data_IF_274481528743
#
_entry.id   IF_274481528743
#
_cell.length_a   1.000
_cell.length_b   1.000
_cell.length_c   1.000
_cell.angle_alpha   90.00
_cell.angle_beta   90.00
_cell.angle_gamma   90.00
#
_symmetry.space_group_name_H-M   'P 1'
#
loop_
_entity.id
_entity.type
_entity.pdbx_description
1 polymer ?
#
# COMPACT_ATOMS: atom_id res chain seq x y z
N UNK A 1 5.92 30.74 -0.43
CA UNK A 1 6.06 29.10 -0.52
C UNK A 1 4.93 28.83 0.80
N UNK A 2 3.82 28.20 0.73
CA UNK A 2 2.68 27.71 1.05
C UNK A 2 2.98 26.77 1.65
N UNK A 3 2.07 26.60 3.21
CA UNK A 3 2.13 25.33 3.59
C UNK A 3 1.23 23.98 2.99
N UNK A 4 0.55 23.96 1.75
CA UNK A 4 0.36 23.29 1.11
C UNK A 4 1.40 21.90 0.59
N UNK A 5 2.55 22.56 -0.06
CA UNK A 5 3.44 21.65 -0.15
C UNK A 5 4.29 20.65 0.64
N UNK A 6 4.17 20.96 2.24
CA UNK A 6 4.53 20.03 3.27
C UNK A 6 3.22 18.94 3.21
N UNK A 7 2.24 19.34 3.56
CA UNK A 7 0.34 18.54 3.12
C UNK A 7 0.78 17.44 2.24
N UNK A 8 1.41 17.50 1.32
CA UNK A 8 1.48 16.41 0.11
C UNK A 8 2.36 14.97 0.19
N UNK A 9 3.28 14.91 0.83
CA UNK A 9 4.17 14.07 0.71
C UNK A 9 3.73 12.92 1.88
N UNK A 10 3.36 13.35 3.47
CA UNK A 10 3.21 12.61 4.30
C UNK A 10 2.31 11.83 4.55
N UNK A 11 1.18 11.74 4.01
CA UNK A 11 0.19 10.76 3.80
C UNK A 11 0.30 8.90 2.88
N UNK A 12 1.37 9.53 2.31
CA UNK A 12 1.48 8.26 1.45
C UNK A 12 2.89 7.44 2.19
N UNK A 13 3.56 8.22 3.42
CA UNK A 13 4.64 7.31 3.67
C UNK A 13 4.17 5.90 4.76
N UNK A 14 3.40 6.81 5.14
CA UNK A 14 3.12 6.17 7.08
C UNK A 14 1.62 4.91 7.00
N UNK A 15 1.28 4.56 5.58
CA UNK A 15 0.18 3.71 5.42
C UNK A 15 1.31 2.22 4.74
N UNK A 16 2.24 2.96 3.57
CA UNK A 16 3.36 2.04 2.91
C UNK A 16 4.07 1.04 3.77
N UNK A 17 3.96 1.03 5.25
CA UNK A 17 5.44 0.13 5.98
C UNK A 17 4.49 -0.65 6.58
N UNK A 18 2.97 -1.07 6.57
CA UNK A 18 2.10 -1.75 7.54
C UNK A 18 1.25 -2.64 6.65
N UNK A 19 2.00 -3.53 5.62
CA UNK A 19 0.54 -4.83 5.13
C UNK A 19 1.14 -4.34 3.41
N UNK A 20 1.11 -5.44 2.52
CA UNK A 20 1.56 -6.04 1.52
C UNK A 20 0.54 -4.75 0.73
N UNK A 21 0.39 -3.51 -0.37
CA UNK A 21 -0.40 -2.71 -1.30
C UNK A 21 -0.67 -3.69 -2.08
N UNK A 22 -2.16 -3.56 -2.17
CA UNK A 22 -3.17 -4.27 -3.13
C UNK A 22 -2.60 -3.79 -4.62
N UNK A 23 -2.34 -4.77 -5.33
CA UNK A 23 -1.75 -4.66 -6.63
C UNK A 23 -2.99 -4.13 -7.60
N UNK A 24 -2.02 -3.05 -8.70
CA UNK A 24 -2.77 -2.59 -9.54
C UNK A 24 -3.35 -4.13 -10.53
N UNK A 25 -4.94 -4.03 -10.77
CA UNK A 25 -5.67 -5.19 -11.35
C UNK A 25 -6.20 -6.18 -10.61
N UNK A 26 -5.81 -6.26 -9.31
CA UNK A 26 -6.18 -7.29 -8.00
C UNK A 26 -7.39 -6.56 -7.88
N UNK A 27 -8.41 -7.58 -7.67
CA UNK A 27 -10.21 -6.75 -7.84
C UNK A 27 -10.44 -6.87 -5.95
N UNK A 28 -9.40 -7.58 -4.97
CA UNK A 28 -9.79 -7.53 -3.54
C UNK A 28 -9.25 -6.02 -2.75
N UNK A 29 -9.80 -6.46 -1.28
CA UNK A 29 -9.54 -5.50 -0.89
C UNK A 29 -8.47 -6.01 0.81
N UNK A 30 -7.76 -4.70 0.96
CA UNK A 30 -6.57 -5.33 2.02
C UNK A 30 -7.44 -4.80 3.33
N UNK A 31 -7.41 -5.15 4.54
CA UNK A 31 -7.08 -4.10 6.01
C UNK A 31 -5.88 -3.40 6.05
N UNK A 32 -6.35 -2.20 5.78
CA UNK A 32 -4.96 -1.26 5.80
C UNK A 32 -4.69 -0.33 6.63
N UNK A 33 -5.68 -0.26 7.09
CA UNK A 33 -5.98 1.24 8.83
C UNK A 33 -6.55 0.89 9.25
N UNK A 34 -6.65 1.05 10.60
CA UNK A 34 -7.82 1.59 11.60
C UNK A 34 -8.37 2.94 11.26
N UNK A 35 -9.42 2.87 11.63
CA UNK A 35 -10.23 4.51 11.13
C UNK A 35 -10.78 4.66 12.80
N UNK A 36 -11.28 6.06 12.62
CA UNK A 36 -11.68 6.36 14.06
C UNK A 36 -11.81 7.83 13.66
N UNK A 37 -13.11 8.08 14.32
CA UNK A 37 -13.71 9.47 14.03
C UNK A 37 -14.19 9.66 15.85
N UNK A 38 -13.00 11.34 15.76
CA UNK A 38 -13.08 12.11 17.10
C UNK A 38 -13.48 12.84 17.13
N UNK A 39 -14.05 12.96 18.54
CA UNK A 39 -14.30 14.79 18.94
C UNK A 39 -12.93 15.90 18.71
N UNK A 40 -12.16 15.70 19.72
CA UNK A 40 -11.18 16.31 19.67
C UNK A 40 -9.84 15.42 19.10
N UNK A 41 -9.11 16.03 18.17
CA UNK A 41 -7.59 15.31 17.63
C UNK A 41 -6.84 15.17 18.57
N UNK A 42 -6.40 16.35 19.54
CA UNK A 42 -5.18 16.36 20.49
C UNK A 42 -5.84 15.46 21.48
N UNK A 43 -6.47 15.99 22.24
CA UNK A 43 -6.85 14.96 23.17
C UNK A 43 -7.35 13.22 23.14
N UNK A 44 -8.11 12.77 21.92
CA UNK A 44 -7.33 11.57 21.07
C UNK A 44 -6.04 11.10 21.10
N UNK A 45 -5.84 12.03 20.41
CA UNK A 45 -3.88 11.59 19.97
C UNK A 45 -3.28 11.51 21.11
N UNK A 46 -3.18 12.10 22.40
CA UNK A 46 -2.64 12.07 23.37
C UNK A 46 -3.36 10.75 24.44
N UNK A 47 -4.48 10.40 24.69
CA UNK A 47 -5.30 9.35 25.04
C UNK A 47 -4.62 8.16 24.55
N UNK A 48 -4.35 7.59 23.35
CA UNK A 48 -3.68 7.14 22.37
C UNK A 48 -2.30 6.61 22.74
N UNK A 49 -1.23 7.48 22.71
CA UNK A 49 0.04 7.44 22.95
C UNK A 49 0.04 6.93 24.49
N UNK A 50 -0.10 8.12 25.50
CA UNK A 50 -0.41 7.50 26.98
C UNK A 50 -1.19 6.25 27.24
N UNK A 51 -1.95 6.14 26.75
CA UNK A 51 -2.63 4.78 27.39
C UNK A 51 -3.01 3.12 26.70
N UNK A 52 -2.22 3.24 25.46
CA UNK A 52 -2.34 2.35 24.55
C UNK A 52 -1.07 2.11 23.94
N UNK A 53 -0.15 3.12 23.82
CA UNK A 53 1.32 2.99 22.90
C UNK A 53 1.05 3.00 22.02
N UNK A 54 0.32 3.73 21.46
CA UNK A 54 0.49 4.31 19.97
C UNK A 54 1.60 5.72 20.19
N UNK A 55 1.83 5.59 18.49
CA UNK A 55 3.08 6.70 18.35
C UNK A 55 2.64 7.40 17.30
N UNK A 56 2.74 9.20 17.29
CA UNK A 56 2.71 9.87 16.59
C UNK A 56 3.45 9.95 15.17
N UNK A 57 3.02 9.53 13.89
CA UNK A 57 3.71 9.56 12.78
C UNK A 57 3.29 10.66 12.18
N UNK A 58 2.19 11.45 11.92
CA UNK A 58 1.75 12.28 11.31
C UNK A 58 0.92 13.19 12.02
N UNK A 59 0.83 14.60 12.29
CA UNK A 59 0.28 15.76 12.96
C UNK A 59 -0.54 16.41 11.66
N UNK A 60 -1.48 16.31 11.35
CA UNK A 60 -2.29 17.51 11.07
C UNK A 60 -3.65 17.83 11.20
N UNK A 61 -3.17 18.18 12.87
CA UNK A 61 -4.82 18.50 13.27
C UNK A 61 -4.87 19.87 12.56
N UNK A 62 -4.57 20.71 12.32
CA UNK A 62 -5.08 22.00 11.57
C UNK A 62 -6.05 21.35 9.89
N UNK A 63 -5.68 20.17 9.71
CA UNK A 63 -6.39 19.53 8.54
C UNK A 63 -7.62 18.34 8.81
N UNK A 64 -7.65 18.72 10.29
CA UNK A 64 -8.78 17.94 10.26
C UNK A 64 -8.35 15.91 10.92
N UNK A 65 -7.29 15.62 10.98
CA UNK A 65 -6.90 14.51 11.14
C UNK A 65 -4.89 14.23 11.64
N UNK A 66 -4.87 13.06 12.01
CA UNK A 66 -3.44 12.38 12.71
C UNK A 66 -3.44 10.86 12.31
N UNK A 67 -2.38 10.61 11.98
CA UNK A 67 -2.02 9.56 11.81
C UNK A 67 -1.12 8.95 13.11
N UNK A 68 -1.43 7.89 14.02
CA UNK A 68 -1.01 7.31 14.80
C UNK A 68 -0.40 5.81 14.32
N UNK A 69 0.61 5.12 14.63
CA UNK A 69 0.66 4.07 14.65
C UNK A 69 1.35 3.15 15.74
N UNK A 70 1.32 1.60 15.97
CA UNK A 70 1.19 0.66 16.89
C UNK A 70 2.15 -0.91 16.23
N UNK A 71 3.19 -0.68 16.40
CA UNK A 71 3.66 -1.79 16.13
C UNK A 71 3.60 -2.29 14.68
N UNK A 72 3.46 -1.52 13.96
CA UNK A 72 2.80 -1.52 12.67
C UNK A 72 1.53 -1.68 12.05
N UNK A 73 0.84 -1.43 12.98
CA UNK A 73 -0.67 -1.29 12.70
C UNK A 73 -1.16 0.59 12.62
N UNK A 74 -1.00 0.71 11.71
CA UNK A 74 -1.88 2.38 11.59
C UNK A 74 -3.06 2.65 12.31
N UNK A 75 -3.09 4.31 12.68
CA UNK A 75 -4.51 4.51 13.33
C UNK A 75 -4.55 5.93 12.37
N UNK A 76 -5.38 6.38 11.80
CA UNK A 76 -5.84 7.44 11.39
C UNK A 76 -7.34 8.08 12.21
N UNK A 77 -6.85 9.29 12.90
CA UNK A 77 -8.23 9.57 13.18
C UNK A 77 -8.83 11.01 12.55
N UNK A 78 -9.68 11.28 12.75
CA UNK A 78 -10.42 12.32 11.68
C UNK A 78 -11.70 12.81 12.80
N UNK A 79 -11.47 14.14 12.56
CA UNK A 79 -12.55 14.88 13.34
C UNK A 79 -13.80 14.62 13.06
N UNK A 80 -14.58 14.57 13.46
CA UNK A 80 -16.12 14.73 13.83
C UNK A 80 -17.19 15.69 14.67
N UNK A 81 -18.11 15.90 14.61
CA UNK A 81 -18.89 16.69 14.94
C UNK A 81 -19.79 16.94 16.65
N UNK A 82 -19.80 15.44 16.51
CA UNK A 82 -20.47 14.67 17.87
C UNK A 82 -19.32 13.77 18.52
N UNK A 83 -19.56 13.35 20.06
CA UNK A 83 -18.84 11.66 20.30
C UNK A 83 -20.16 11.11 19.93
N UNK A 84 -19.87 9.65 19.80
CA UNK A 84 -20.67 8.19 19.73
C UNK A 84 -21.51 8.40 21.27
N UNK A 85 -22.24 7.67 21.10
CA UNK A 85 -22.95 6.74 22.75
C UNK A 85 -23.44 5.89 21.99
N UNK A 86 -22.93 4.34 22.02
CA UNK A 86 -23.40 3.14 21.76
C UNK A 86 -24.13 2.40 22.86
N UNK A 87 -25.28 1.74 22.81
CA UNK A 87 -26.03 1.25 23.72
C UNK A 87 -25.45 -0.28 23.99
N UNK A 88 -25.24 -0.91 25.01
CA UNK A 88 -24.91 -2.27 25.23
C UNK A 88 -24.87 -3.27 24.91
N UNK A 89 -26.31 -3.29 24.00
CA UNK A 89 -26.95 -3.98 22.82
C UNK A 89 -26.47 -3.80 21.35
N UNK A 90 -26.24 -2.80 21.30
CA UNK A 90 -25.81 -2.43 19.91
C UNK A 90 -24.78 -2.68 18.76
N UNK A 91 -24.88 -2.98 17.66
CA UNK A 91 -23.77 -3.20 16.89
C UNK A 91 -22.35 -1.82 17.32
N UNK A 92 -21.11 -2.27 17.09
CA UNK A 92 -20.16 -1.17 16.97
C UNK A 92 -19.06 -2.30 16.25
N UNK A 93 -18.05 -1.42 16.11
CA UNK A 93 -16.27 -1.90 15.55
C UNK A 93 -16.01 -1.64 17.36
N UNK A 94 -15.24 -2.41 17.49
CA UNK A 94 -14.05 -2.16 18.64
C UNK A 94 -12.94 -2.82 17.94
N UNK A 95 -11.98 -1.94 18.58
CA UNK A 95 -10.66 -2.31 18.76
C UNK A 95 -10.17 -3.57 19.95
N UNK A 96 -9.46 -3.85 19.77
CA UNK A 96 -8.75 -4.88 21.29
C UNK A 96 -7.27 -4.71 21.10
N UNK A 97 -6.89 -4.46 22.49
CA UNK A 97 -5.51 -4.10 22.79
C UNK A 97 -4.74 -5.39 23.63
N UNK A 98 -4.18 -5.91 23.34
CA UNK A 98 -3.35 -6.87 24.25
C UNK A 98 -2.42 -6.31 25.38
N UNK A 99 -2.21 -6.78 26.53
CA UNK A 99 -1.37 -6.45 27.34
C UNK A 99 -0.74 -7.83 28.12
N UNK A 100 0.87 -7.55 28.38
CA UNK A 100 0.95 -8.63 29.59
C UNK A 100 0.39 -9.05 30.77
N UNK A 101 -0.35 -7.55 31.67
CA UNK A 101 -0.52 -7.36 33.00
C UNK A 101 -1.91 -6.53 32.89
N UNK A 102 -3.00 -7.19 32.59
CA UNK A 102 -4.39 -6.70 32.90
C UNK A 102 -4.80 -5.89 33.71
N UNK A 103 -4.61 -5.90 34.71
CA UNK A 103 -4.55 -5.46 36.40
C UNK A 103 -3.87 -4.65 36.53
N UNK A 104 -2.34 -3.90 36.14
CA UNK A 104 -1.66 -3.14 36.01
C UNK A 104 -1.82 -2.25 35.20
N UNK A 105 -2.16 -2.55 33.97
CA UNK A 105 -2.33 -1.60 32.57
C UNK A 105 -4.03 -0.74 33.24
N UNK A 106 -4.62 -1.62 33.94
CA UNK A 106 -6.30 -1.51 33.84
C UNK A 106 -5.94 0.13 35.42
N UNK A 107 -5.32 -0.50 36.04
CA UNK A 107 -4.95 0.68 37.41
C UNK A 107 -4.51 1.52 37.10
N UNK A 108 -3.73 1.54 36.02
CA UNK A 108 -2.81 3.02 35.19
C UNK A 108 -3.79 3.87 34.76
N UNK A 109 -4.46 3.27 33.48
CA UNK A 109 -5.58 3.56 33.15
C UNK A 109 -6.78 4.54 33.59
N UNK A 110 -7.41 3.43 34.71
CA UNK A 110 -7.97 4.48 35.72
C UNK A 110 -7.15 5.67 36.40
N UNK A 111 -6.04 5.52 36.52
CA UNK A 111 -5.16 6.36 37.47
C UNK A 111 -4.99 7.81 36.53
N UNK A 112 -5.47 7.55 34.97
CA UNK A 112 -5.76 8.16 34.22
C UNK A 112 -6.49 8.82 33.87
N UNK A 113 -7.53 8.92 34.45
CA UNK A 113 -8.42 9.04 34.07
C UNK A 113 -9.77 8.60 33.14
N UNK A 114 -9.49 7.14 32.50
CA UNK A 114 -9.76 6.76 31.78
C UNK A 114 -11.24 5.81 32.19
N UNK A 115 -12.29 5.61 31.49
CA UNK A 115 -13.39 5.12 31.85
C UNK A 115 -13.43 3.87 31.68
N UNK A 116 -13.67 2.76 32.53
CA UNK A 116 -13.64 1.66 32.34
C UNK A 116 -15.07 0.83 32.98
N UNK A 117 -15.59 0.49 31.92
CA UNK A 117 -17.39 0.20 31.97
C UNK A 117 -17.77 -0.91 32.07
N UNK A 118 -16.44 -1.77 31.91
CA UNK A 118 -17.26 -3.43 31.83
C UNK A 118 -15.75 -4.39 32.09
N UNK A 119 -15.81 -5.83 32.31
CA UNK A 119 -15.03 -6.90 32.63
C UNK A 119 -15.17 -8.51 32.08
N UNK A 120 -14.39 -8.96 31.51
CA UNK A 120 -14.97 -10.19 31.27
C UNK A 120 -14.06 -11.14 30.65
N UNK A 121 -14.57 -12.30 30.34
CA UNK A 121 -13.30 -13.66 29.78
C UNK A 121 -14.09 -14.07 28.35
N UNK A 122 -13.11 -14.29 27.22
CA UNK A 122 -13.27 -14.98 26.36
C UNK A 122 -12.63 -15.84 26.15
N UNK A 123 -12.97 -17.14 25.13
CA UNK A 123 -12.12 -18.02 24.47
C UNK A 123 -10.39 -17.85 24.73
N UNK A 124 -9.44 -16.89 24.51
CA UNK A 124 -8.45 -16.60 24.64
C UNK A 124 -7.79 -15.32 25.56
N UNK A 125 -8.78 -15.33 27.13
CA UNK A 125 -8.22 -15.10 27.82
C UNK A 125 -9.48 -13.63 28.76
N UNK A 126 -8.74 -12.83 29.61
CA UNK A 126 -9.54 -12.07 30.29
C UNK A 126 -9.40 -10.51 29.48
N UNK A 127 -10.34 -9.74 29.72
CA UNK A 127 -10.46 -8.47 29.51
C UNK A 127 -11.24 -7.49 30.17
N UNK A 128 -10.92 -6.02 29.73
CA UNK A 128 -11.95 -5.00 30.63
C UNK A 128 -11.99 -4.15 29.13
N UNK A 129 -13.24 -4.09 29.58
CA UNK A 129 -13.86 -2.71 28.58
C UNK A 129 -13.63 -1.24 29.17
N UNK A 130 -12.91 -0.64 28.07
CA UNK A 130 -13.10 0.95 28.43
C UNK A 130 -13.48 1.74 26.92
N UNK A 131 -13.77 3.12 27.41
CA UNK A 131 -14.74 4.60 26.80
C UNK A 131 -13.74 5.24 26.43
N UNK A 132 -13.11 5.91 25.29
CA UNK A 132 -12.39 6.80 24.65
C UNK A 132 -13.02 8.01 24.82
N UNK A 133 -11.91 9.26 24.27
CA UNK A 133 -12.42 10.11 24.70
C UNK A 133 -13.63 10.89 23.81
N UNK A 134 -14.34 9.98 23.22
CA UNK A 134 -15.20 10.01 21.62
C UNK A 134 -16.33 9.46 21.97
N UNK A 135 -16.52 8.56 22.89
CA UNK A 135 -16.95 7.48 23.42
C UNK A 135 -17.05 6.06 23.14
N UNK A 136 -15.77 5.91 21.81
CA UNK A 136 -15.68 4.36 21.87
C UNK A 136 -15.29 3.78 22.36
N UNK A 137 -16.11 2.21 22.30
CA UNK A 137 -15.71 0.97 22.96
C UNK A 137 -14.48 0.35 22.76
N UNK A 138 -13.52 0.19 23.41
CA UNK A 138 -12.48 -0.76 23.00
C UNK A 138 -12.25 -1.79 24.59
N UNK A 139 -11.63 -2.90 23.79
CA UNK A 139 -11.26 -3.52 25.14
C UNK A 139 -9.45 -3.52 24.93
N UNK A 140 -9.34 -3.97 26.36
CA UNK A 140 -7.93 -4.18 26.84
C UNK A 140 -7.81 -5.79 27.58
N UNK A 141 -7.25 -6.72 26.95
CA UNK A 141 -7.20 -8.26 26.62
C UNK A 141 -5.71 -8.82 27.46
N UNK A 142 -5.45 -9.58 28.88
CA UNK A 142 -4.93 -10.32 28.87
C UNK A 142 -5.01 -11.86 28.06
N UNK A 143 -4.14 -12.18 27.53
CA UNK A 143 -4.29 -13.76 26.42
C UNK A 143 -3.59 -14.57 27.37
N UNK A 144 -4.47 -15.91 27.43
CA UNK A 144 -3.94 -16.85 28.53
C UNK A 144 -2.85 -18.19 27.85
N UNK A 145 -2.03 -17.11 26.28
CA UNK A 145 -1.02 -17.98 25.55
C UNK A 145 0.06 -16.77 25.41
N UNK A 146 -0.17 -15.42 25.99
CA UNK A 146 1.02 -14.43 25.82
C UNK A 146 1.74 -15.20 26.78
N UNK A 147 3.10 -15.12 26.26
CA UNK A 147 4.09 -15.34 27.14
C UNK A 147 5.60 -14.25 27.46
N UNK A 148 5.33 -13.30 26.51
CA UNK A 148 5.99 -12.37 26.07
C UNK A 148 5.44 -11.11 27.30
N UNK A 149 6.95 -10.27 27.77
CA UNK A 149 6.26 -9.39 28.84
C UNK A 149 6.13 -8.08 27.43
N UNK A 150 5.25 -7.07 27.94
CA UNK A 150 4.82 -6.07 26.83
C UNK A 150 4.48 -4.82 27.47
N UNK A 151 6.08 -3.91 27.35
CA UNK A 151 6.22 -2.86 27.94
C UNK A 151 4.87 -1.61 27.74
N UNK A 152 4.17 -2.07 26.41
CA UNK A 152 2.63 -0.91 26.28
C UNK A 152 2.03 -1.85 25.94
N UNK A 153 0.83 -1.52 25.65
CA UNK A 153 -0.29 -2.13 25.00
C UNK A 153 -0.31 -2.28 23.42
N UNK A 154 -0.54 -3.45 22.80
CA UNK A 154 -0.56 -3.30 21.36
C UNK A 154 -2.03 -3.72 20.94
N UNK A 155 -1.84 -3.55 19.49
CA UNK A 155 -3.19 -4.21 19.21
C UNK A 155 -3.38 -5.51 18.54
N UNK A 156 -4.40 -5.99 18.95
CA UNK A 156 -4.64 -7.40 18.51
C UNK A 156 -5.55 -8.01 17.74
N UNK A 157 -6.62 -7.46 17.75
CA UNK A 157 -7.62 -7.28 16.73
C UNK A 157 -8.48 -6.66 16.78
N UNK A 158 -9.20 -6.74 15.93
CA UNK A 158 -10.47 -6.13 15.49
C UNK A 158 -11.98 -6.43 15.95
N UNK A 159 -12.81 -6.40 16.70
CA UNK A 159 -14.45 -6.72 16.37
C UNK A 159 -15.28 -6.01 16.13
N UNK A 160 -15.98 -6.96 15.08
CA UNK A 160 -16.88 -6.48 14.40
C UNK A 160 -18.49 -6.94 14.91
N UNK A 161 -19.30 -6.15 16.13
CA UNK A 161 -20.36 -6.59 16.46
C UNK A 161 -21.22 -6.89 15.14
N UNK A 162 -21.98 -7.81 15.12
CA UNK A 162 -23.14 -8.03 14.62
C UNK A 162 -24.61 -8.84 14.94
N UNK A 163 -26.03 -8.52 14.29
CA UNK A 163 -27.06 -9.00 14.72
C UNK A 163 -27.18 -10.72 14.42
N UNK A 164 -26.74 -10.68 12.78
CA UNK A 164 -27.00 -11.95 12.24
C UNK A 164 -25.69 -12.40 11.44
N UNK A 165 -25.00 -13.54 12.35
CA UNK A 165 -23.25 -14.25 11.86
C UNK A 165 -23.91 -14.62 10.37
N UNK A 166 -24.74 -15.17 10.33
CA UNK A 166 -25.14 -15.98 8.79
C UNK A 166 -25.05 -14.78 7.41
N UNK A 167 -25.53 -13.82 8.11
CA UNK A 167 -25.41 -12.72 7.08
C UNK A 167 -24.18 -12.16 6.84
N UNK A 168 -23.62 -12.05 8.05
CA UNK A 168 -22.46 -11.38 8.56
C UNK A 168 -21.18 -12.19 7.32
N UNK A 169 -21.25 -13.55 7.59
CA UNK A 169 -20.57 -14.23 6.88
C UNK A 169 -20.22 -14.37 5.69
N UNK A 170 -21.56 -13.89 4.99
CA UNK A 170 -22.00 -13.75 3.94
C UNK A 170 -21.23 -12.54 3.48
N UNK A 171 -21.28 -11.18 3.92
CA UNK A 171 -21.31 -9.99 3.59
C UNK A 171 -19.49 -10.12 3.42
N UNK A 172 -18.87 -10.35 4.79
CA UNK A 172 -17.56 -10.15 4.70
C UNK A 172 -16.74 -10.94 3.66
N UNK A 173 -17.05 -12.52 4.26
CA UNK A 173 -16.41 -13.78 3.25
C UNK A 173 -17.16 -13.27 1.63
N UNK A 174 -18.27 -13.14 0.99
CA UNK A 174 -18.49 -13.84 -0.26
C UNK A 174 -18.35 -11.85 -0.88
N UNK A 175 -19.44 -11.33 -0.41
CA UNK A 175 -19.48 -9.57 -0.79
C UNK A 175 -17.55 -9.07 -0.59
N UNK A 176 -17.32 -8.82 0.40
CA UNK A 176 -15.79 -8.48 0.23
C UNK A 176 -15.47 -8.86 0.21
N UNK A 177 -14.80 -10.62 0.10
CA UNK A 177 -13.84 -11.41 -0.45
C UNK A 177 -12.99 -11.81 0.93
N UNK A 178 -13.23 -11.53 2.29
CA UNK A 178 -12.52 -12.16 2.93
C UNK A 178 -12.23 -13.56 3.11
N UNK A 179 -11.32 -14.21 3.52
CA UNK A 179 -11.22 -15.89 4.01
C UNK A 179 -11.81 -15.81 5.30
N UNK A 180 -12.49 -16.87 5.69
CA UNK A 180 -12.76 -17.36 7.08
C UNK A 180 -11.44 -18.02 7.56
N UNK A 181 -10.73 -17.86 8.56
CA UNK A 181 -9.30 -18.21 9.39
C UNK A 181 -10.03 -19.99 10.10
N UNK A 182 -11.18 -19.67 10.53
CA UNK A 182 -11.80 -20.94 11.55
C UNK A 182 -12.89 -20.44 11.14
N UNK A 183 -13.54 -21.95 11.43
CA UNK A 183 -15.02 -21.90 11.80
C UNK A 183 -15.29 -22.49 13.50
N UNK A 184 -13.94 -22.67 14.08
CA UNK A 184 -13.53 -23.46 15.07
C UNK A 184 -14.82 -22.86 16.53
N UNK A 185 -14.87 -21.23 16.14
CA UNK A 185 -15.48 -21.04 17.45
C UNK A 185 -17.11 -20.69 16.57
N UNK A 186 -17.43 -20.70 15.66
CA UNK A 186 -18.82 -20.43 14.85
C UNK A 186 -19.82 -21.49 15.52
N UNK A 187 -20.87 -20.70 15.99
CA UNK A 187 -20.86 -19.81 16.30
C UNK A 187 -20.83 -19.77 18.39
N UNK A 188 -20.09 -18.61 18.48
CA UNK A 188 -20.28 -17.40 18.61
C UNK A 188 -19.58 -15.81 17.52
N UNK A 189 -18.16 -16.48 17.63
CA UNK A 189 -17.13 -15.74 17.14
C UNK A 189 -16.75 -16.25 15.37
N UNK A 190 -16.21 -15.73 14.60
CA UNK A 190 -15.55 -16.11 13.38
C UNK A 190 -14.67 -15.37 12.41
N UNK A 191 -13.57 -15.36 13.41
CA UNK A 191 -12.01 -14.49 12.68
C UNK A 191 -11.61 -14.85 11.31
N UNK A 192 -11.28 -14.06 10.44
CA UNK A 192 -10.98 -13.77 9.24
C UNK A 192 -9.79 -13.84 8.83
N UNK A 193 -8.56 -14.36 8.15
CA UNK A 193 -7.66 -14.36 7.40
C UNK A 193 -7.14 -12.53 7.46
N UNK A 194 -6.18 -12.46 7.97
CA UNK A 194 -5.47 -11.33 7.72
C UNK A 194 -5.10 -10.78 6.19
N UNK A 195 -5.52 -9.96 5.67
CA UNK A 195 -4.87 -9.15 4.35
C UNK A 195 -4.79 -7.86 4.89
N UNK A 196 -3.54 -7.30 4.98
CA UNK A 196 -3.04 -6.38 5.29
C UNK A 196 -2.46 -6.26 7.19
N UNK A 197 -2.83 -5.17 7.66
CA UNK A 197 -2.40 -4.29 8.84
C UNK A 197 -2.00 -5.12 10.44
N UNK A 198 -4.21 -5.98 9.99
CA UNK A 198 -4.82 -6.60 11.18
C UNK A 198 -5.38 -7.35 10.92
N UNK A 199 -6.19 -8.54 11.93
CA UNK A 199 -7.02 -9.21 11.57
C UNK A 199 -8.47 -8.69 12.01
N UNK A 200 -9.45 -9.18 11.57
CA UNK A 200 -10.73 -8.71 12.24
C UNK A 200 -11.40 -10.09 12.54
N UNK A 201 -12.59 -9.91 13.60
CA UNK A 201 -13.17 -11.13 14.18
C UNK A 201 -14.85 -10.78 13.56
N UNK A 202 -15.79 -11.25 13.60
CA UNK A 202 -17.18 -11.33 13.78
C UNK A 202 -17.98 -11.33 14.98
N UNK A 203 -18.15 -10.81 15.92
CA UNK A 203 -18.92 -11.52 16.78
C UNK A 203 -20.56 -11.54 16.85
N UNK A 204 -20.71 -12.51 17.44
CA UNK A 204 -22.51 -12.43 17.68
C UNK A 204 -22.66 -11.97 19.16
N UNK A 205 -22.80 -10.98 19.34
CA UNK A 205 -22.85 -9.93 20.74
C UNK A 205 -23.91 -8.67 20.53
N UNK A 206 -24.37 -8.41 19.78
CA UNK A 206 -25.64 -7.52 19.89
C UNK A 206 -27.05 -7.87 18.68
N UNK A 207 -27.75 -7.18 19.41
CA UNK A 207 -29.66 -7.39 19.35
C UNK A 207 -29.77 -5.98 18.22
N UNK A 208 -29.37 -5.45 18.57
CA UNK A 208 -29.47 -4.05 17.69
C UNK A 208 -28.55 -3.46 16.10
N UNK A 209 -28.94 -3.15 15.30
CA UNK A 209 -28.05 -2.41 14.11
C UNK A 209 -27.43 -0.88 14.90
N UNK A 210 -25.91 -0.79 14.68
CA UNK A 210 -25.38 0.33 14.96
C UNK A 210 -26.02 1.62 14.19
N UNK A 211 -26.68 2.97 15.36
CA UNK A 211 -26.77 3.63 15.00
C UNK A 211 -25.63 5.44 14.79
N UNK A 212 -25.07 4.63 13.39
CA UNK A 212 -24.18 5.72 13.14
C UNK A 212 -24.47 6.38 12.46
N UNK A 213 -24.37 8.09 12.51
CA UNK A 213 -24.15 9.09 11.66
C UNK A 213 -23.11 9.90 10.85
N UNK A 214 -22.85 9.04 9.92
CA UNK A 214 -21.91 9.06 9.01
C UNK A 214 -21.28 11.09 8.94
N UNK A 215 -20.53 11.14 9.20
CA UNK A 215 -19.83 12.70 8.95
C UNK A 215 -20.44 13.60 10.26
N UNK A 216 -21.31 13.05 11.10
CA UNK A 216 -21.60 13.77 12.10
C UNK A 216 -21.43 13.23 13.69
N UNK A 217 -21.64 11.85 13.70
CA UNK A 217 -21.44 11.59 15.00
C UNK A 217 -19.87 10.65 14.70
N UNK A 218 -18.74 10.41 15.35
CA UNK A 218 -17.61 9.62 15.61
C UNK A 218 -18.06 8.18 15.65
N UNK A 219 -16.76 7.39 15.32
CA UNK A 219 -17.40 5.86 14.53
C UNK A 219 -15.90 5.37 14.71
N UNK A 220 -15.90 3.92 14.49
CA UNK A 220 -14.58 3.14 15.47
C UNK A 220 -15.37 2.09 13.45
N UNK A 221 -14.02 1.87 12.85
CA UNK A 221 -14.04 1.44 11.49
C UNK A 221 -12.52 0.96 11.19
N UNK A 222 -12.81 -0.12 10.06
CA UNK A 222 -11.80 -0.54 9.17
C UNK A 222 -11.50 0.25 7.97
N UNK A 223 -9.74 0.92 7.36
CA UNK A 223 -9.93 1.60 6.18
C UNK A 223 -9.62 0.28 5.34
N UNK A 224 -10.24 0.12 4.37
CA UNK A 224 -10.03 -1.43 3.52
C UNK A 224 -9.13 -0.41 1.90
N UNK A 225 -8.01 -1.04 1.49
CA UNK A 225 -7.08 -0.15 0.75
C UNK A 225 -7.84 -1.31 -0.57
N UNK A 226 -7.52 -0.54 -1.89
CA UNK A 226 -8.41 -0.86 -3.00
C UNK A 226 -7.12 -0.25 -3.95
N UNK A 227 -7.09 -1.30 -5.18
CA UNK A 227 -6.29 -0.43 -6.39
C UNK A 227 -6.83 0.71 -7.35
N UNK A 228 -8.34 0.05 -6.99
CA UNK A 228 -9.08 1.16 -7.49
C UNK A 228 -10.63 1.34 -6.89
N UNK A 229 -10.89 2.28 -6.22
CA UNK A 229 -12.01 2.91 -5.74
C UNK A 229 -13.06 2.66 -6.48
N UNK A 230 -12.87 3.40 -7.75
CA UNK A 230 -14.19 3.17 -8.93
C UNK A 230 -14.62 2.17 -9.31
N UNK A 231 -13.82 0.78 -9.62
CA UNK A 231 -14.04 -0.30 -9.72
C UNK A 231 -14.72 -0.93 -8.63
N UNK A 232 -13.97 -0.71 -7.23
CA UNK A 232 -14.31 -1.77 -6.64
C UNK A 232 -16.05 -1.22 -5.43
N UNK A 233 -16.02 0.04 -5.75
CA UNK A 233 -17.36 1.08 -5.22
C UNK A 233 -18.18 0.24 -6.47
N UNK A 234 -17.83 0.40 -7.76
CA UNK A 234 -19.07 -0.58 -9.01
C UNK A 234 -19.51 -2.03 -8.26
N UNK A 235 -18.41 -2.36 -7.93
CA UNK A 235 -18.57 -4.22 -7.54
C UNK A 235 -19.39 -4.31 -6.61
N UNK A 236 -19.50 -3.38 -5.20
CA UNK A 236 -19.85 -3.56 -4.28
C UNK A 236 -21.10 -3.22 -4.60
N UNK A 237 -21.86 -2.09 -4.79
CA UNK A 237 -22.89 -1.48 -5.34
C UNK A 237 -24.00 -2.56 -5.86
N UNK A 238 -23.30 -3.00 -6.92
CA UNK A 238 -23.95 -4.53 -7.38
C UNK A 238 -24.18 -5.51 -7.05
N UNK A 239 -23.41 -6.15 -5.80
CA UNK A 239 -23.78 -6.76 -5.00
C UNK A 239 -24.70 -6.67 -3.29
N UNK A 240 -25.15 -5.52 -3.77
CA UNK A 240 -25.89 -4.63 -2.96
C UNK A 240 -25.44 -3.70 -1.31
N UNK A 241 -23.90 -3.62 -1.33
CA UNK A 241 -23.57 -2.52 -0.56
C UNK A 241 -24.00 -1.38 -0.78
N UNK A 242 -24.40 -0.62 0.70
CA UNK A 242 -24.55 0.50 0.93
C UNK A 242 -23.98 1.69 1.16
N UNK A 243 -22.83 2.55 0.43
CA UNK A 243 -22.29 3.85 0.44
C UNK A 243 -22.91 4.71 0.92
N UNK A 244 -22.25 4.97 1.77
CA UNK A 244 -22.42 6.58 2.45
C UNK A 244 -22.43 7.57 2.00
N UNK A 245 -21.05 7.49 0.91
CA UNK A 245 -20.57 8.57 -0.21
C UNK A 245 -21.21 8.50 -1.27
N UNK A 246 -21.47 9.25 -2.03
CA UNK A 246 -22.26 9.18 -3.86
C UNK A 246 -21.08 8.53 -4.40
N UNK A 247 -19.97 9.34 -4.12
CA UNK A 247 -18.76 9.42 -5.15
C UNK A 247 -17.44 9.67 -3.88
N UNK A 248 -16.60 8.71 -4.43
CA UNK A 248 -15.12 8.84 -3.03
C UNK A 248 -14.40 10.80 -3.72
N UNK A 249 -14.44 10.55 -2.16
CA UNK A 249 -13.72 12.13 -1.52
C UNK A 249 -11.95 11.93 -1.91
N UNK A 250 -11.69 13.07 -2.01
CA UNK A 250 -10.34 13.28 -2.17
C UNK A 250 -9.58 14.11 -0.83
N UNK A 251 -9.09 13.17 0.07
CA UNK A 251 -8.24 13.55 1.12
C UNK A 251 -7.11 13.55 1.01
N UNK A 252 -5.80 14.39 0.90
CA UNK A 252 -4.88 14.17 0.42
C UNK A 252 -4.52 13.29 -0.58
N UNK A 253 -3.65 12.36 -0.77
CA UNK A 253 -3.38 11.80 -1.90
C UNK A 253 -3.93 10.52 -2.16
N UNK A 254 -5.27 10.23 -1.58
CA UNK A 254 -6.43 9.09 -1.17
C UNK A 254 -7.56 9.69 -1.85
N UNK A 255 -8.18 8.69 -2.51
CA UNK A 255 -9.76 9.05 -2.26
C UNK A 255 -10.56 8.01 -1.13
N UNK A 256 -11.28 8.23 -0.86
CA UNK A 256 -11.79 7.53 0.46
C UNK A 256 -13.78 7.99 0.31
N UNK A 257 -13.63 6.56 0.22
CA UNK A 257 -15.99 6.33 0.25
C UNK A 257 -16.15 5.40 1.36
N UNK A 258 -17.43 5.84 2.40
CA UNK A 258 -17.60 5.34 3.50
C UNK A 258 -19.03 4.34 3.03
N UNK A 259 -18.70 3.32 3.55
CA UNK A 259 -19.97 2.31 3.62
C UNK A 259 -20.12 1.79 4.79
N UNK A 260 -21.68 0.91 5.15
CA UNK A 260 -22.56 0.53 5.88
C UNK A 260 -22.02 -1.03 5.60
N UNK A 261 -21.54 -1.73 6.55
CA UNK A 261 -22.36 -3.41 6.35
C UNK A 261 -23.39 -3.49 6.91
N UNK A 262 -24.08 -4.57 6.78
CA UNK A 262 -26.07 -4.88 7.14
C UNK A 262 -26.42 -4.15 8.03
N UNK A 263 -25.09 -4.05 9.28
CA UNK A 263 -25.76 -4.54 10.48
C UNK A 263 -25.15 -2.74 11.43
N UNK A 264 -25.14 -1.44 9.79
CA UNK A 264 -24.58 -0.35 10.37
C UNK A 264 -23.44 -0.06 10.87
N UNK A 265 -22.62 -0.82 11.09
CA UNK A 265 -21.00 -0.66 11.26
C UNK A 265 -20.43 0.24 10.00
N UNK A 266 -19.66 1.24 10.60
CA UNK A 266 -19.16 1.75 9.00
C UNK A 266 -17.72 1.45 8.92
N UNK A 267 -17.39 1.32 7.74
CA UNK A 267 -16.40 1.52 6.77
C UNK A 267 -16.13 2.04 6.09
N UNK A 268 -14.51 2.18 5.68
CA UNK A 268 -14.31 3.23 4.45
C UNK A 268 -13.26 2.21 3.83
N UNK A 269 -13.35 2.54 2.03
CA UNK A 269 -12.79 2.26 1.10
C UNK A 269 -11.77 3.37 1.11
N UNK A 270 -10.95 3.23 0.35
CA UNK A 270 -9.39 3.75 0.13
C UNK A 270 -8.59 3.86 -1.05
N UNK A 271 -8.35 4.30 -1.61
CA UNK A 271 -7.36 4.23 -2.81
C UNK A 271 -6.23 5.14 -3.29
N UNK A 272 -5.28 4.94 -3.10
CA UNK A 272 -4.17 5.87 -3.09
C UNK A 272 -4.73 6.49 -4.73
N UNK A 273 -4.32 8.00 -4.64
CA UNK A 273 -4.26 8.95 -5.84
C UNK A 273 -2.82 9.87 -5.83
N UNK A 274 -1.92 9.45 -6.50
CA UNK A 274 -1.00 10.55 -6.29
C UNK A 274 -1.20 11.66 -6.74
N UNK A 275 -0.58 12.53 -6.24
CA UNK A 275 -0.68 14.17 -6.54
C UNK A 275 0.68 14.05 -7.60
N UNK A 276 0.02 14.45 -8.74
CA UNK A 276 0.51 14.87 -9.78
C UNK A 276 2.38 15.19 -9.95
N UNK A 277 2.95 15.05 -9.01
CA UNK A 277 4.62 15.22 -8.38
C UNK A 277 4.98 14.06 -7.85
N UNK A 278 5.88 13.33 -8.82
CA UNK A 278 6.56 12.25 -8.79
C UNK A 278 7.02 12.29 -7.64
N UNK A 279 7.11 10.80 -6.53
CA UNK A 279 6.38 9.49 -7.52
C UNK A 279 6.36 8.67 -6.18
N UNK A 280 6.26 7.10 -6.37
CA UNK A 280 6.13 6.30 -7.45
C UNK A 280 5.13 4.68 -6.63
N UNK A 281 4.53 4.07 -7.46
CA UNK A 281 4.51 2.66 -7.80
C UNK A 281 3.15 1.51 -7.99
N UNK A 282 3.27 2.33 -9.38
CA UNK A 282 2.08 1.72 -10.05
C UNK A 282 1.39 2.83 -11.37
N UNK A 283 2.28 3.34 -12.01
CA UNK A 283 1.02 4.27 -12.59
C UNK A 283 0.37 3.12 -13.78
N UNK A 284 -0.71 3.82 -14.17
CA UNK A 284 -1.61 2.71 -15.12
C UNK A 284 -0.54 2.64 -15.95
N UNK A 285 -0.54 1.00 -16.51
CA UNK A 285 -0.50 0.45 -17.85
C UNK A 285 -0.96 1.12 -18.60
N UNK A 286 -0.27 0.74 -19.86
CA UNK A 286 -0.49 1.07 -21.04
C UNK A 286 -1.30 -0.10 -21.52
N UNK A 287 -2.18 0.06 -22.76
CA UNK A 287 -3.36 -0.78 -23.03
C UNK A 287 -2.59 -1.84 -24.05
N UNK A 288 -2.53 -2.97 -23.57
CA UNK A 288 -1.76 -4.38 -24.46
C UNK A 288 -0.95 -4.41 -25.42
N UNK A 289 -2.51 -4.23 -26.59
CA UNK A 289 -1.78 -3.99 -27.71
C UNK A 289 -0.45 -2.82 -27.67
N UNK A 290 -0.65 -2.04 -27.19
CA UNK A 290 0.16 -1.00 -26.88
C UNK A 290 1.90 -1.25 -26.38
N UNK A 291 1.79 -1.70 -25.53
CA UNK A 291 2.84 -3.01 -24.42
C UNK A 291 3.77 -3.60 -25.55
N UNK A 292 2.46 -4.64 -26.22
CA UNK A 292 2.81 -5.57 -27.05
C UNK A 292 3.92 -5.03 -28.24
N UNK A 293 3.66 -3.73 -29.13
CA UNK A 293 4.38 -3.09 -29.87
C UNK A 293 5.45 -2.01 -29.32
N UNK A 294 5.77 -1.93 -28.01
CA UNK A 294 6.56 -1.35 -27.47
C UNK A 294 7.71 -2.03 -27.22
N UNK A 295 7.46 -3.36 -26.50
CA UNK A 295 8.28 -4.55 -26.83
C UNK A 295 8.70 -5.36 -27.87
N UNK A 296 8.16 -4.95 -29.04
CA UNK A 296 8.61 -5.15 -30.09
C UNK A 296 9.71 -4.53 -30.46
N UNK A 297 9.31 -3.10 -30.10
CA UNK A 297 10.75 -2.08 -30.75
C UNK A 297 11.80 -2.07 -29.51
N UNK A 298 11.39 -2.97 -28.56
CA UNK A 298 12.52 -3.00 -27.85
C UNK A 298 13.29 -4.33 -28.09
N UNK A 299 13.18 -5.26 -28.30
CA UNK A 299 13.47 -6.46 -29.05
C UNK A 299 14.44 -6.07 -30.60
N UNK A 300 13.89 -5.02 -31.07
CA UNK A 300 14.60 -4.31 -32.66
C UNK A 300 16.00 -3.50 -32.24
N UNK A 301 15.82 -3.57 -30.94
CA UNK A 301 17.19 -2.89 -29.89
C UNK A 301 18.17 -3.77 -30.15
N UNK A 302 18.05 -4.84 -30.63
CA UNK A 302 19.38 -6.41 -30.17
C UNK A 302 20.28 -5.82 -30.89
N UNK A 303 21.59 -5.96 -30.42
CA UNK A 303 23.12 -5.80 -30.82
C UNK A 303 23.80 -4.22 -29.95
N UNK A 304 25.21 -4.06 -30.74
CA UNK A 304 25.75 -3.23 -29.92
C UNK A 304 25.52 -1.19 -30.29
N UNK A 305 25.69 -1.06 -29.01
CA UNK A 305 25.34 0.98 -28.97
C UNK A 305 26.71 1.42 -28.75
N UNK A 306 26.87 2.17 -28.76
CA UNK A 306 27.92 3.56 -28.03
C UNK A 306 26.40 4.14 -27.26
N UNK A 307 26.95 4.64 -25.93
CA UNK A 307 25.86 5.76 -25.15
C UNK A 307 26.89 7.27 -25.19
N UNK A 308 26.74 8.46 -25.07
CA UNK A 308 27.36 9.40 -24.60
C UNK A 308 26.50 10.21 -23.63
N UNK A 309 27.06 10.42 -22.65
CA UNK A 309 26.09 10.94 -21.79
C UNK A 309 26.36 12.63 -21.93
N UNK A 310 25.17 13.31 -21.46
CA UNK A 310 25.68 14.58 -21.78
C UNK A 310 26.40 15.52 -20.87
N UNK A 311 26.93 14.57 -19.86
CA UNK A 311 28.17 14.98 -19.00
C UNK A 311 29.29 14.69 -19.54
N UNK A 312 29.32 14.26 -20.63
CA UNK A 312 30.52 13.55 -21.61
C UNK A 312 31.12 12.47 -21.22
N UNK A 313 30.95 11.15 -20.27
CA UNK A 313 31.51 9.87 -20.18
C UNK A 313 30.45 8.89 -21.33
N UNK A 314 31.45 7.89 -21.59
CA UNK A 314 31.14 7.10 -22.89
C UNK A 314 30.64 5.96 -22.29
N UNK A 315 30.05 4.69 -22.80
CA UNK A 315 29.67 3.82 -22.38
C UNK A 315 29.63 2.76 -23.47
N UNK A 316 29.57 1.01 -23.60
CA UNK A 316 29.05 0.62 -24.34
C UNK A 316 27.78 0.10 -24.24
N UNK A 317 26.71 -0.46 -24.78
CA UNK A 317 25.51 -1.16 -24.90
C UNK A 317 25.16 -2.17 -25.28
N UNK A 318 24.98 -3.41 -24.54
CA UNK A 318 24.52 -4.51 -25.53
C UNK A 318 23.45 -4.85 -25.49
N UNK A 319 22.17 -4.78 -26.23
CA UNK A 319 20.89 -5.33 -26.09
C UNK A 319 20.93 -6.89 -27.23
N UNK A 320 20.20 -7.62 -25.38
CA UNK A 320 19.79 -9.05 -26.57
C UNK A 320 18.61 -9.33 -26.28
N UNK A 321 17.55 -10.21 -27.20
CA UNK A 321 16.63 -10.40 -27.61
C UNK A 321 16.90 -12.25 -26.64
N UNK A 322 16.68 -12.79 -26.01
CA UNK A 322 16.61 -13.74 -24.91
C UNK A 322 15.77 -14.57 -24.39
N UNK A 323 15.83 -16.25 -24.01
CA UNK A 323 14.66 -16.66 -23.90
C UNK A 323 13.38 -17.00 -25.25
N UNK A 324 13.93 -17.71 -25.87
CA UNK A 324 13.04 -17.54 -27.22
C UNK A 324 12.38 -16.24 -27.12
N UNK A 325 12.44 -14.59 -26.72
CA UNK A 325 12.37 -13.61 -27.32
C UNK A 325 11.19 -13.60 -26.76
N UNK A 326 11.08 -13.76 -25.12
CA UNK A 326 10.34 -13.65 -24.01
C UNK A 326 11.07 -12.88 -23.64
N UNK A 327 12.08 -12.28 -23.22
CA UNK A 327 12.67 -10.97 -22.67
C UNK A 327 13.83 -10.27 -23.26
N UNK A 328 14.58 -8.69 -23.18
CA UNK A 328 15.31 -8.54 -23.73
C UNK A 328 16.30 -8.03 -22.41
N UNK A 329 17.42 -8.33 -22.95
CA UNK A 329 18.35 -7.59 -21.69
C UNK A 329 19.20 -6.64 -22.48
N UNK A 330 19.88 -5.67 -21.59
CA UNK A 330 20.75 -4.82 -22.01
C UNK A 330 21.61 -5.00 -20.79
N UNK A 331 22.87 -5.11 -21.06
CA UNK A 331 23.83 -4.62 -20.79
C UNK A 331 24.84 -3.60 -20.78
N UNK A 332 25.31 -2.95 -19.85
CA UNK A 332 25.75 -1.38 -20.06
C UNK A 332 27.27 -1.91 -19.35
N UNK A 333 28.73 -1.46 -20.13
CA UNK A 333 29.98 -1.50 -19.62
C UNK A 333 30.16 0.03 -19.53
N UNK A 334 31.27 -0.18 -18.52
CA UNK A 334 31.57 1.32 -18.48
C UNK A 334 30.84 2.78 -17.96
N UNK A 335 29.57 2.59 -17.82
CA UNK A 335 29.33 3.67 -17.24
C UNK A 335 29.60 3.94 -15.77
N UNK A 336 30.12 3.02 -15.21
CA UNK A 336 30.81 3.07 -13.82
C UNK A 336 32.31 1.85 -14.36
N UNK A 337 32.86 2.52 -13.17
CA UNK A 337 34.67 2.30 -14.01
C UNK A 337 34.43 0.68 -13.30
N UNK A 338 34.74 -0.70 -14.34
CA UNK A 338 34.75 -1.67 -13.69
C UNK A 338 33.41 -2.77 -12.92
N UNK A 339 32.40 -1.93 -13.56
CA UNK A 339 30.85 -1.96 -12.48
C UNK A 339 30.09 -2.68 -13.71
N UNK A 340 29.12 -3.99 -14.17
CA UNK A 340 28.63 -4.05 -15.32
C UNK A 340 27.25 -3.90 -14.42
N UNK A 341 26.31 -3.31 -15.59
CA UNK A 341 24.79 -2.77 -15.24
C UNK A 341 24.04 -3.45 -16.03
N UNK A 342 22.45 -4.24 -15.39
CA UNK A 342 21.87 -4.98 -16.50
C UNK A 342 20.32 -4.19 -16.59
N UNK A 343 19.95 -4.27 -17.42
CA UNK A 343 18.23 -4.11 -17.47
C UNK A 343 17.83 -5.30 -18.33
N UNK A 344 16.41 -6.18 -17.70
CA UNK A 344 15.75 -7.32 -18.03
C UNK A 344 14.08 -5.94 -18.60
N UNK A 345 13.74 -6.36 -19.92
CA UNK A 345 12.64 -6.14 -20.49
C UNK A 345 12.10 -7.11 -20.68
N UNK A 346 10.89 -7.83 -19.86
CA UNK A 346 9.96 -8.88 -20.04
C UNK A 346 8.18 -8.44 -20.29
N UNK A 347 7.58 -9.25 -20.86
CA UNK A 347 6.10 -9.03 -20.87
C UNK A 347 5.36 -9.72 -19.64
N UNK A 348 4.80 -8.91 -18.55
CA UNK A 348 4.19 -9.42 -17.16
C UNK A 348 2.56 -9.62 -17.83
N UNK A 349 1.89 -10.62 -18.11
CA UNK A 349 0.55 -10.50 -18.72
C UNK A 349 0.55 -9.96 -19.72
N UNK A 350 -0.49 -8.89 -19.70
CA UNK A 350 -0.32 -7.67 -20.35
C UNK A 350 0.01 -6.47 -20.18
N UNK A 351 1.17 -6.32 -19.14
CA UNK A 351 1.81 -5.23 -19.00
C UNK A 351 3.24 -5.52 -19.16
N UNK A 352 4.08 -4.40 -19.80
CA UNK A 352 4.98 -4.59 -20.06
C UNK A 352 5.98 -3.71 -18.90
N UNK A 353 7.35 -4.69 -18.10
CA UNK A 353 8.09 -4.01 -17.08
C UNK A 353 9.63 -4.23 -17.79
N UNK A 354 10.24 -3.22 -16.87
CA UNK A 354 11.72 -3.87 -17.13
C UNK A 354 11.76 -3.61 -15.70
N UNK A 355 13.39 -4.22 -15.19
CA UNK A 355 14.03 -4.65 -13.97
C UNK A 355 15.82 -4.06 -14.36
N UNK A 356 15.84 -3.50 -13.37
CA UNK A 356 17.62 -2.84 -13.15
C UNK A 356 18.25 -3.25 -11.84
N UNK A 357 19.29 -3.57 -12.51
CA UNK A 357 20.25 -3.92 -11.37
C UNK A 357 21.60 -3.38 -11.56
N UNK A 358 21.76 -2.78 -10.87
CA UNK A 358 23.00 -1.75 -10.26
C UNK A 358 24.01 -2.22 -9.12
N UNK A 359 24.96 -0.59 -9.34
CA UNK A 359 25.55 -0.85 -8.07
C UNK A 359 25.13 -0.17 -7.00
N UNK A 360 23.86 0.27 -6.90
CA UNK A 360 22.94 0.42 -5.73
C UNK A 360 22.33 -0.82 -5.30
N UNK A 361 22.24 -2.21 -5.74
CA UNK A 361 22.55 -3.08 -5.20
C UNK A 361 20.60 -3.03 -4.33
N UNK A 362 19.44 -2.69 -5.00
CA UNK A 362 18.45 -2.82 -5.49
C UNK A 362 18.07 -3.38 -6.58
N UNK A 363 17.06 -3.76 -6.68
CA UNK A 363 16.62 -4.29 -7.95
C UNK A 363 15.00 -3.72 -8.40
N UNK A 364 15.12 -2.18 -8.81
CA UNK A 364 13.57 -1.49 -9.06
C UNK A 364 13.09 -2.30 -9.91
N UNK A 365 11.91 -2.35 -10.29
CA UNK A 365 10.75 -3.06 -11.58
C UNK A 365 10.00 -1.53 -11.94
N UNK A 366 10.56 -1.51 -12.79
CA UNK A 366 9.51 -0.15 -13.47
C UNK A 366 8.71 -1.08 -14.44
N UNK A 367 7.11 0.08 -14.93
CA UNK A 367 6.34 -0.15 -15.83
C UNK A 367 6.04 0.75 -16.75
N UNK A 368 5.86 -0.07 -18.02
CA UNK A 368 5.69 0.80 -18.68
C UNK A 368 4.14 1.92 -18.86
N UNK A 369 4.48 2.91 -18.26
CA UNK A 369 3.06 3.60 -17.84
C UNK A 369 2.69 4.34 -19.39
N UNK A 370 3.43 4.95 -20.17
CA UNK A 370 2.86 5.98 -21.10
C UNK A 370 4.07 5.51 -22.73
N UNK A 371 3.20 5.56 -23.49
CA UNK A 371 3.99 5.07 -24.97
C UNK A 371 3.22 6.31 -25.72
N UNK A 372 4.23 7.02 -27.01
CA UNK A 372 3.65 7.55 -28.18
C UNK A 372 2.78 6.72 -29.20
N UNK A 373 2.02 6.60 -29.26
CA UNK A 373 1.04 5.86 -30.77
C UNK A 373 1.82 5.37 -31.76
N UNK A 374 2.98 6.20 -32.08
CA UNK A 374 3.45 6.01 -32.67
C UNK A 374 4.90 5.23 -32.46
N UNK A 375 5.47 4.78 -31.61
CA UNK A 375 6.35 4.42 -30.53
C UNK A 375 8.10 5.24 -30.33
N UNK A 376 7.41 6.38 -31.01
CA UNK A 376 8.53 7.59 -30.75
C UNK A 376 9.04 8.16 -29.18
N UNK A 377 8.60 7.70 -28.16
CA UNK A 377 8.86 7.89 -26.78
C UNK A 377 8.01 6.66 -26.39
N UNK A 378 8.93 5.91 -24.79
CA UNK A 378 8.36 5.25 -23.85
C UNK A 378 8.86 5.67 -22.64
N UNK A 379 7.75 5.94 -21.77
CA UNK A 379 8.40 6.07 -20.35
C UNK A 379 7.64 4.85 -19.47
N UNK A 380 8.93 4.34 -18.87
CA UNK A 380 8.23 3.58 -17.84
C UNK A 380 8.65 4.18 -16.14
N UNK A 381 7.96 4.06 -15.83
CA UNK A 381 8.00 4.54 -14.32
C UNK A 381 7.61 3.55 -13.12
N UNK A 382 8.48 3.81 -11.86
CA UNK A 382 8.49 2.65 -10.86
C UNK A 382 7.59 1.96 -10.45
N UNK A 383 7.58 0.74 -10.51
CA UNK A 383 6.15 -0.03 -9.59
C UNK A 383 6.54 -0.49 -8.40
N UNK A 384 7.93 -1.45 -7.95
CA UNK A 384 8.11 -1.74 -6.72
C UNK A 384 9.84 -1.72 -6.82
N UNK A 385 10.59 -2.74 -6.25
CA UNK A 385 11.50 -3.30 -6.39
C UNK A 385 12.32 -4.05 -4.97
N UNK A 386 13.07 -5.01 -4.96
CA UNK A 386 13.57 -5.89 -3.91
C UNK A 386 14.74 -5.34 -3.75
N UNK A 387 14.98 -5.74 -2.11
CA UNK A 387 16.62 -5.55 -1.45
C UNK A 387 16.42 -3.99 -1.43
N UNK A 388 14.67 -3.42 -1.42
CA UNK A 388 14.48 -1.81 -0.91
C UNK A 388 13.87 -1.74 0.04
N UNK A 389 14.76 -1.40 1.47
CA UNK A 389 13.65 -1.06 2.74
C UNK A 389 12.91 -0.67 2.88
N UNK A 390 12.58 1.05 1.68
CA UNK A 390 11.89 1.91 1.78
C UNK A 390 12.30 2.60 1.01
N UNK A 391 10.84 3.23 -0.31
CA UNK A 391 10.94 3.60 -1.14
C UNK A 391 11.53 5.31 -1.04
N UNK A 392 12.24 5.30 0.24
CA UNK A 392 13.02 6.50 0.46
C UNK A 392 14.40 6.54 -0.48
N UNK A 393 14.87 5.08 -0.12
CA UNK A 393 16.29 4.05 -0.31
C UNK A 393 16.68 4.66 -1.53
N UNK A 394 17.64 5.28 -2.37
CA UNK A 394 17.70 5.36 -3.32
C UNK A 394 17.69 4.49 -4.34
N UNK A 395 17.35 4.89 -5.82
CA UNK A 395 17.02 3.94 -6.53
C UNK A 395 16.79 4.34 -8.11
N UNK A 396 17.05 3.82 -8.93
CA UNK A 396 16.48 4.53 -10.11
C UNK A 396 14.88 3.89 -10.48
N UNK A 397 13.97 5.32 -10.62
CA UNK A 397 12.62 5.89 -10.79
C UNK A 397 11.90 5.89 -11.90
N UNK A 398 12.37 6.30 -12.71
CA UNK A 398 11.71 6.43 -14.44
C UNK A 398 12.96 6.74 -15.22
N UNK A 399 12.21 5.83 -16.06
CA UNK A 399 12.96 6.03 -17.92
C UNK A 399 12.33 6.58 -18.75
N UNK A 400 12.71 7.40 -19.61
CA UNK A 400 12.10 7.95 -20.58
C UNK A 400 13.02 7.89 -21.89
N UNK A 401 12.90 6.87 -22.98
CA UNK A 401 13.62 6.24 -24.31
C UNK A 401 12.96 7.71 -25.77
N UNK A 402 13.61 7.95 -26.05
CA UNK A 402 13.10 8.39 -27.26
C UNK A 402 14.26 8.42 -28.74
N UNK A 403 13.24 8.00 -29.38
CA UNK A 403 13.63 7.03 -30.72
C UNK A 403 13.58 8.20 -31.94
N UNK A 404 14.73 8.27 -32.02
CA UNK A 404 14.72 9.18 -33.86
C UNK A 404 14.84 8.12 -34.86
N UNK A 405 15.59 7.19 -34.42
CA UNK A 405 16.10 6.25 -36.11
C UNK A 405 16.13 4.73 -35.39
N UNK A 406 16.35 3.50 -36.56
CA UNK A 406 16.67 2.44 -36.03
C UNK A 406 17.68 2.22 -35.38
N UNK A 407 18.54 3.72 -35.66
CA UNK A 407 20.10 3.35 -35.37
C UNK A 407 20.57 4.54 -34.45
N UNK A 408 19.63 5.28 -33.86
CA UNK A 408 19.62 6.26 -32.67
C UNK A 408 18.57 6.45 -32.13
N UNK A 409 18.78 6.59 -30.37
CA UNK A 409 17.92 6.92 -29.55
C UNK A 409 18.27 7.81 -28.79
N UNK A 410 18.12 8.40 -27.24
CA UNK A 410 18.15 8.69 -26.28
C UNK A 410 17.53 7.86 -24.99
N UNK A 411 18.36 7.94 -23.69
CA UNK A 411 17.87 6.98 -22.72
C UNK A 411 18.07 8.20 -21.59
N UNK A 412 17.36 8.80 -20.61
CA UNK A 412 17.02 9.61 -19.39
C UNK A 412 16.46 9.15 -17.89
N UNK A 413 17.00 8.90 -17.53
CA UNK A 413 16.65 8.14 -15.75
C UNK A 413 16.43 9.36 -15.12
N UNK A 414 15.79 9.03 -13.80
CA UNK A 414 15.53 9.07 -12.67
C UNK A 414 16.17 8.63 -11.56
N UNK A 415 16.57 9.26 -10.63
CA UNK A 415 17.25 8.76 -9.34
C UNK A 415 16.19 9.33 -8.50
N UNK A 416 15.44 8.53 -7.71
CA UNK A 416 14.67 9.16 -6.46
C UNK A 416 15.42 8.46 -5.09
N UNK A 417 15.52 9.79 -4.53
CA UNK A 417 15.90 9.07 -2.88
C UNK A 417 15.08 10.54 -1.58
N UNK A 418 14.77 10.38 -0.64
CA UNK A 418 14.49 10.80 0.49
C UNK A 418 13.27 11.57 0.00
N UNK A 419 12.34 11.40 -1.18
CA UNK A 419 11.25 12.10 -1.18
C UNK A 419 11.51 12.74 -2.35
N UNK A 420 12.43 12.51 -2.88
CA UNK A 420 12.67 13.61 -4.33
C UNK A 420 13.24 13.07 -5.39
N UNK A 421 12.71 13.33 -6.64
CA UNK A 421 12.53 12.46 -7.78
C UNK A 421 13.90 13.41 -8.84
N UNK A 422 15.16 13.26 -9.30
CA UNK A 422 15.71 14.13 -9.78
C UNK A 422 16.56 13.28 -11.40
N UNK A 423 16.45 14.34 -12.29
CA UNK A 423 16.87 13.24 -13.57
C UNK A 423 18.33 13.13 -13.34
N UNK A 424 18.86 12.60 -14.20
CA UNK A 424 20.24 11.91 -14.63
C UNK A 424 20.47 12.85 -16.29
N UNK A 425 21.73 12.82 -16.20
CA UNK A 425 21.98 13.10 -17.84
C UNK A 425 21.57 12.03 -18.47
N UNK A 426 21.00 12.74 -20.29
CA UNK A 426 20.54 12.18 -20.91
C UNK A 426 21.67 11.83 -21.57
N UNK A 427 21.28 10.68 -21.95
CA UNK A 427 22.69 9.49 -23.18
C UNK A 427 22.10 9.31 -24.11
N UNK A 428 22.72 9.76 -25.88
CA UNK A 428 22.53 9.54 -26.63
C UNK A 428 23.15 8.32 -27.10
N UNK A 429 22.33 7.22 -27.69
CA UNK A 429 22.71 5.95 -27.93
C UNK A 429 22.98 5.99 -29.62
N UNK A 430 24.14 5.48 -29.93
CA UNK A 430 23.97 5.37 -31.51
C UNK A 430 24.57 3.62 -31.98
N UNK A 431 24.08 2.74 -32.95
CA UNK A 431 24.32 1.76 -32.79
C UNK A 431 25.79 1.52 -33.80
N UNK A 432 26.21 0.71 -32.70
CA UNK A 432 27.85 0.21 -33.50
C UNK A 432 27.48 -0.60 -34.74
N UNK A 433 27.79 -0.77 -36.17
CA UNK A 433 28.12 -1.03 -37.31
C UNK A 433 28.85 -2.91 -36.44
N UNK A 434 27.99 -3.65 -37.16
CA UNK A 434 28.07 -5.37 -36.65
C UNK A 434 29.63 -5.48 -36.53
N UNK A 435 30.25 -5.82 -35.70
CA UNK A 435 31.73 -6.54 -35.89
C UNK A 435 32.07 -7.48 -36.68
N UNK A 436 32.44 -7.35 -37.98
CA UNK A 436 32.58 -8.37 -38.67
C UNK A 436 33.99 -9.25 -37.82
N UNK A 437 32.92 -10.52 -37.66
CA UNK A 437 33.38 -11.52 -37.47
C UNK A 437 34.78 -12.08 -37.72
N UNK A 438 35.91 -11.97 -37.48
CA UNK A 438 37.31 -12.18 -38.43
C UNK A 438 37.05 -13.90 -38.27
N UNK A 439 36.72 -14.17 -39.57
CA UNK A 439 36.93 -15.98 -40.17
C UNK A 439 38.47 -16.10 -39.86
N UNK A 440 38.77 -16.44 -38.57
CA UNK A 440 40.20 -17.05 -38.81
C UNK A 440 40.20 -18.52 -38.70
N UNK A 441 40.37 -18.65 -40.00
CA UNK A 441 40.03 -20.09 -40.51
C UNK A 441 41.41 -20.75 -40.51
N UNK A 442 41.27 -21.79 -39.53
CA UNK A 442 42.75 -22.43 -39.45
C UNK A 442 41.93 -23.82 -39.54
N UNK A 443 41.94 -24.01 -40.79
CA UNK A 443 41.93 -25.68 -40.93
C UNK A 443 43.30 -26.02 -41.71
N UNK A 444 43.96 -27.41 -41.10
CA UNK A 444 44.40 -28.18 -40.98
C UNK A 444 45.96 -28.06 -40.64
N UNK A 445 47.00 -29.32 -39.54
CA UNK A 445 47.19 -30.10 -40.20
C UNK A 445 47.63 -30.74 -38.93
N UNK A 446 47.18 -32.48 -38.77
CA UNK A 446 47.48 -33.27 -39.44
C UNK A 446 48.90 -34.23 -38.56
N UNK A 447 48.00 -35.27 -38.35
CA UNK A 447 49.33 -36.59 -37.71
C UNK A 447 48.97 -36.44 -36.33
#
# INVERSE_FOLDING_TARGET
MTSRSAMMMAFAAAIGAAGGRVRAGDDTISVGVLRLAVTDLAESAEFYERHIGFVMKEDHRDAGWVLLENHGVPLVLTRSASPVEIASDACHVRFNFKTDDLERTSAMMRAGGVNIVGEGKSGVGRYVTFVDPSGHRHNMKQLDYLKESLPTPQVYDVGIAVTDMGAARKFYGEVLGFEVMTEKYYPPVIPFNQRGATFFILADESKQPAAYKYGESAFAGLGFETASIAETMTRMRAAGVVFLDEQPKAVGPVRVAGFADPFGNVHELYQYVGDGSGAPGGGTPVAKELAVRAFDRLKALSGEWEGVSTKGWKERIQYEAMAAGSCVMETSFDAHPNEQMVTMFCMDGERLLLTHYCVAKNQPRLLLTEAADDLSALTFTFLDGTNLPSRDKGHMDKVVFKFESPEKFTSQWTWYQDGKENWLEEIAHTRLAPSKKLNDGTKAEGR
#
